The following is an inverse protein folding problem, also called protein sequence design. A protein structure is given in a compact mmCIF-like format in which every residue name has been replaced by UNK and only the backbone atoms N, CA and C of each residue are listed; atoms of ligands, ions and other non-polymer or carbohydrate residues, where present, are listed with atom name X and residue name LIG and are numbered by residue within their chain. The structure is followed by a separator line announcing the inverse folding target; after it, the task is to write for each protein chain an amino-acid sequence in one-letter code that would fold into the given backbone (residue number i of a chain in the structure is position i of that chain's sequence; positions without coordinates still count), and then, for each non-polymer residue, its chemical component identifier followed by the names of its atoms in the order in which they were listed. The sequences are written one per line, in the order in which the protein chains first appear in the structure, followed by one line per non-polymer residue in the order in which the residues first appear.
data_IF_434784336631
#
_entry.id   IF_434784336631
#
_cell.length_a   1.000
_cell.length_b   1.000
_cell.length_c   1.000
_cell.angle_alpha   90.00
_cell.angle_beta   90.00
_cell.angle_gamma   90.00
#
_symmetry.space_group_name_H-M   'P 1'
#
loop_
_entity.id
_entity.type
_entity.pdbx_description
1 polymer ?
#
# COMPACT_ATOMS: atom_id res chain seq x y z
N UNK A 1 -13.02 -6.14 32.56
CA UNK A 1 -12.09 -5.71 31.71
C UNK A 1 -10.74 -7.16 32.42
N UNK A 2 -10.99 -8.03 31.94
CA UNK A 2 -9.14 -8.77 32.26
C UNK A 2 -8.32 -8.20 31.42
N UNK A 3 -7.73 -7.39 32.15
CA UNK A 3 -6.17 -6.68 31.45
C UNK A 3 -5.48 -7.53 31.35
N UNK A 4 -5.07 -8.48 32.29
CA UNK A 4 -4.10 -10.19 31.73
C UNK A 4 -4.34 -10.71 30.19
N UNK A 5 -5.37 -10.80 29.77
CA UNK A 5 -6.19 -11.35 28.51
C UNK A 5 -6.76 -10.09 27.26
N UNK A 6 -6.81 -8.96 27.47
CA UNK A 6 -6.55 -7.75 26.91
C UNK A 6 -6.91 -8.45 25.28
N UNK A 7 -5.83 -9.28 24.49
CA UNK A 7 -5.72 -9.82 23.31
C UNK A 7 -6.03 -10.90 23.41
N UNK A 8 -6.79 -11.72 23.51
CA UNK A 8 -7.42 -12.67 23.47
C UNK A 8 -8.30 -13.07 23.03
N UNK A 9 -9.01 -11.88 22.87
CA UNK A 9 -10.65 -12.40 21.91
C UNK A 9 -10.29 -12.35 20.04
N UNK A 10 -10.93 -13.20 19.73
CA UNK A 10 -10.57 -13.99 18.47
C UNK A 10 -12.35 -14.34 18.17
N UNK A 11 -12.22 -13.06 16.38
CA UNK A 11 -13.55 -13.59 15.65
C UNK A 11 -13.43 -14.05 14.37
N UNK A 12 -14.00 -15.03 14.01
CA UNK A 12 -13.82 -15.21 12.41
C UNK A 12 -14.05 -14.26 11.51
N UNK A 13 -13.21 -14.49 10.18
CA UNK A 13 -13.32 -13.54 9.34
C UNK A 13 -13.07 -14.59 8.03
N UNK A 14 -13.96 -14.75 7.23
CA UNK A 14 -14.02 -14.87 5.63
C UNK A 14 -12.68 -14.30 4.60
N UNK A 15 -11.70 -14.79 4.41
CA UNK A 15 -11.04 -14.43 3.13
C UNK A 15 -11.41 -14.26 1.84
N UNK A 16 -11.09 -13.68 1.10
CA UNK A 16 -11.10 -13.76 -0.13
C UNK A 16 -10.35 -13.90 -1.48
N UNK A 17 -11.14 -15.08 -2.22
CA UNK A 17 -9.68 -15.77 -2.68
C UNK A 17 -9.27 -14.29 -4.00
N UNK A 18 -7.71 -15.45 -4.42
CA UNK A 18 -7.32 -14.29 -5.57
C UNK A 18 -6.87 -12.61 -5.12
N UNK A 19 -6.78 -13.11 -3.61
CA UNK A 19 -6.52 -10.68 -2.77
C UNK A 19 -4.98 -11.27 -2.37
N UNK A 20 -4.86 -10.29 -2.16
CA UNK A 20 -3.44 -10.39 -1.36
C UNK A 20 -3.38 -10.78 0.41
N UNK A 21 -4.49 -11.09 0.92
CA UNK A 21 -4.45 -11.36 2.03
C UNK A 21 -4.72 -12.87 2.02
N UNK A 22 -5.09 -13.30 0.45
CA UNK A 22 -5.85 -14.94 0.48
C UNK A 22 -3.78 -15.63 0.59
N UNK A 23 -2.85 -14.99 -0.31
CA UNK A 23 -2.06 -15.13 -0.41
C UNK A 23 -1.03 -15.21 0.25
N UNK A 24 -0.81 -14.12 1.55
CA UNK A 24 -0.21 -14.29 2.80
C UNK A 24 -0.37 -15.32 3.24
N UNK A 25 -1.86 -15.53 3.27
CA UNK A 25 -2.29 -16.89 4.65
C UNK A 25 -2.69 -17.94 4.09
N UNK A 26 -2.00 -18.24 3.06
CA UNK A 26 -2.63 -19.33 1.89
C UNK A 26 -2.48 -20.96 2.75
N UNK A 27 -1.10 -20.90 3.59
CA UNK A 27 -0.38 -22.03 4.36
C UNK A 27 -1.66 -22.39 5.78
N UNK A 28 -2.10 -21.03 6.30
CA UNK A 28 -3.07 -21.20 7.11
C UNK A 28 -4.48 -20.89 6.73
N UNK A 29 -4.98 -21.52 5.85
CA UNK A 29 -6.28 -21.23 5.20
C UNK A 29 -6.42 -23.12 4.77
N UNK A 30 -7.83 -23.64 5.15
CA UNK A 30 -8.23 -25.05 5.08
C UNK A 30 -8.62 -25.24 3.60
N UNK A 31 -8.26 -25.83 3.15
CA UNK A 31 -8.69 -25.63 1.18
C UNK A 31 -10.11 -25.56 1.34
N UNK A 32 -11.19 -26.02 2.16
CA UNK A 32 -12.70 -26.32 2.60
C UNK A 32 -13.24 -24.85 3.32
N UNK A 33 -12.16 -24.08 4.16
CA UNK A 33 -12.50 -23.18 4.38
C UNK A 33 -11.84 -21.95 4.85
N UNK A 34 -11.92 -20.68 3.65
CA UNK A 34 -11.89 -19.77 3.54
C UNK A 34 -11.55 -18.60 5.45
N UNK A 35 -11.28 -19.17 6.21
CA UNK A 35 -11.45 -18.92 7.10
C UNK A 35 -10.07 -18.41 8.18
N UNK A 36 -9.87 -17.22 8.79
CA UNK A 36 -9.01 -16.89 9.55
C UNK A 36 -9.59 -16.12 10.97
N UNK A 37 -9.18 -16.67 12.47
CA UNK A 37 -9.35 -16.11 13.68
C UNK A 37 -8.47 -14.74 13.91
N UNK A 38 -9.39 -13.89 13.84
CA UNK A 38 -8.39 -12.50 14.01
C UNK A 38 -8.83 -11.64 15.05
N UNK A 39 -8.45 -10.54 15.64
CA UNK A 39 -8.73 -10.15 16.72
C UNK A 39 -9.24 -8.82 16.34
N UNK A 40 -9.98 -8.09 17.43
CA UNK A 40 -11.01 -6.69 17.05
C UNK A 40 -11.08 -6.12 18.10
N UNK A 41 -9.89 -5.09 17.36
CA UNK A 41 -9.98 -3.86 18.63
C UNK A 41 -10.79 -2.63 17.76
N UNK A 42 -11.95 -2.58 17.77
CA UNK A 42 -12.75 -1.23 16.71
C UNK A 42 -14.24 -1.09 17.19
N UNK A 43 -14.72 -0.01 17.59
CA UNK A 43 -16.13 0.25 17.72
C UNK A 43 -16.74 0.52 16.54
N UNK A 44 -16.39 0.94 15.02
CA UNK A 44 -16.99 1.21 13.89
C UNK A 44 -16.12 -0.05 13.14
N UNK A 45 -17.04 -0.07 12.22
CA UNK A 45 -16.85 -0.68 11.48
C UNK A 45 -17.54 -0.50 9.73
N UNK A 46 -16.83 -1.31 8.47
CA UNK A 46 -16.93 -0.68 7.36
C UNK A 46 -17.68 -1.20 6.72
N UNK A 47 -19.10 -1.29 6.43
CA UNK A 47 -20.34 -1.78 5.63
C UNK A 47 -20.12 -1.46 3.95
N UNK A 48 -19.89 -0.78 3.44
CA UNK A 48 -19.41 -0.22 1.74
C UNK A 48 -18.33 0.43 1.73
N UNK A 49 -17.76 -0.13 0.85
CA UNK A 49 -16.35 0.68 0.15
C UNK A 49 -16.51 1.74 -0.69
N UNK A 50 -15.97 2.42 -0.98
CA UNK A 50 -16.11 3.21 -2.16
C UNK A 50 -15.55 2.32 -3.37
N UNK A 51 -16.34 2.83 -4.67
CA UNK A 51 -16.08 1.48 -6.02
C UNK A 51 -14.33 1.47 -6.22
N UNK A 52 -13.87 1.98 -5.92
CA UNK A 52 -12.10 2.12 -6.50
C UNK A 52 -11.84 0.45 -4.94
N UNK A 53 -12.23 0.30 -4.41
CA UNK A 53 -11.78 -0.52 -3.18
C UNK A 53 -12.15 -1.99 -3.05
N UNK A 54 -11.70 -3.22 -3.49
CA UNK A 54 -12.14 -4.05 -3.06
C UNK A 54 -11.89 -5.10 -1.63
N UNK A 55 -13.00 -5.74 -1.50
CA UNK A 55 -12.98 -6.60 -0.24
C UNK A 55 -11.83 -7.59 -0.09
N UNK A 56 -11.01 -8.12 1.20
CA UNK A 56 -10.06 -9.09 0.95
C UNK A 56 -10.56 -10.02 2.01
N UNK A 57 -11.09 -9.60 3.27
CA UNK A 57 -11.79 -10.20 4.39
C UNK A 57 -13.31 -9.21 5.01
N UNK A 58 -13.80 -10.52 5.45
CA UNK A 58 -15.52 -10.36 5.90
C UNK A 58 -15.64 -11.00 7.14
N UNK A 59 -16.11 -10.55 8.08
CA UNK A 59 -16.65 -11.02 8.92
C UNK A 59 -18.64 -11.59 8.75
N UNK A 60 -18.43 -12.89 9.55
CA UNK A 60 -20.07 -13.08 9.10
C UNK A 60 -21.38 -12.58 8.82
N UNK A 61 -21.16 -11.01 9.61
CA UNK A 61 -22.29 -10.08 9.50
C UNK A 61 -22.15 -9.51 8.48
N UNK A 62 -21.14 -9.70 7.35
CA UNK A 62 -20.96 -8.55 5.75
C UNK A 62 -19.81 -7.19 6.32
N UNK A 63 -19.47 -7.58 7.49
CA UNK A 63 -18.56 -6.06 7.65
C UNK A 63 -17.25 -5.99 7.15
N UNK A 64 -16.50 -5.49 6.34
CA UNK A 64 -15.25 -5.61 5.74
C UNK A 64 -14.40 -5.20 6.99
N UNK A 65 -13.54 -6.78 7.02
CA UNK A 65 -12.49 -6.57 8.07
C UNK A 65 -10.92 -6.12 6.96
N UNK A 66 -10.59 -6.34 5.93
CA UNK A 66 -9.91 -6.11 4.79
C UNK A 66 -10.17 -5.57 3.57
N UNK A 67 -9.36 -4.16 2.88
CA UNK A 67 -9.67 -4.23 1.75
C UNK A 67 -8.65 -3.54 0.92
N UNK A 68 -8.16 -3.49 -0.20
CA UNK A 68 -7.23 -2.72 -0.88
C UNK A 68 -7.91 -2.30 -2.33
N UNK A 69 -6.97 -1.34 -2.62
CA UNK A 69 -6.84 -0.89 -4.23
C UNK A 69 -6.10 -1.51 -5.24
N UNK A 70 -6.84 -1.73 -5.94
CA UNK A 70 -6.32 -3.29 -6.83
C UNK A 70 -5.42 -2.25 -8.03
N UNK A 71 -5.22 -0.37 -8.37
CA UNK A 71 -5.26 -0.17 -9.20
C UNK A 71 -4.25 0.58 -8.22
N UNK A 72 -3.80 0.66 -7.28
CA UNK A 72 -2.63 1.04 -6.29
C UNK A 72 -1.82 -0.13 -5.55
N UNK A 73 -2.10 -1.38 -5.95
CA UNK A 73 -1.16 -2.38 -5.18
C UNK A 73 -0.54 -3.21 -6.32
N UNK A 74 0.72 -2.79 -5.53
CA UNK A 74 2.25 -3.44 -6.68
C UNK A 74 3.10 -2.92 -6.01
N UNK A 75 3.64 -4.25 -4.83
CA UNK A 75 4.90 -3.75 -3.96
C UNK A 75 6.10 -3.71 -4.99
N UNK A 76 6.04 -4.10 -5.91
CA UNK A 76 7.30 -4.46 -6.98
C UNK A 76 7.05 -3.02 -7.54
N UNK A 77 6.66 -1.62 -7.70
CA UNK A 77 6.23 -1.06 -8.40
C UNK A 77 6.17 0.15 -6.95
N UNK A 78 6.79 -0.06 -6.34
CA UNK A 78 6.21 0.94 -5.24
C UNK A 78 4.83 1.20 -4.59
N UNK A 79 3.69 0.35 -5.33
CA UNK A 79 2.23 0.87 -4.97
C UNK A 79 1.81 -0.02 -3.68
N UNK A 80 1.15 0.46 -3.00
CA UNK A 80 0.54 -0.08 -1.48
C UNK A 80 -0.60 0.77 -1.10
N UNK A 81 -1.53 0.33 -1.27
CA UNK A 81 -2.81 0.64 -0.72
C UNK A 81 -3.51 -0.36 -0.06
N UNK A 82 -3.68 -0.66 0.89
CA UNK A 82 -4.85 -1.65 1.55
C UNK A 82 -4.96 -1.39 3.10
N UNK A 83 -5.86 -1.99 3.85
CA UNK A 83 -6.39 -2.05 5.51
C UNK A 83 -7.20 -3.06 6.13
N UNK A 84 -6.62 -3.11 6.60
CA UNK A 84 -7.07 -4.23 7.67
C UNK A 84 -7.86 -3.52 8.68
N UNK A 85 -8.61 -4.26 9.31
CA UNK A 85 -9.64 -4.03 10.70
C UNK A 85 -8.94 -4.33 11.97
N UNK A 86 -8.67 -5.32 11.65
CA UNK A 86 -8.00 -6.27 12.61
C UNK A 86 -6.38 -5.48 13.13
N UNK A 87 -5.36 -6.30 13.48
CA UNK A 87 -4.25 -5.97 14.49
C UNK A 87 -3.18 -6.71 13.75
N UNK A 88 -2.46 -7.18 12.97
CA UNK A 88 -1.67 -7.56 12.85
C UNK A 88 -0.38 -7.71 13.92
N UNK A 89 -0.15 -6.94 14.55
CA UNK A 89 0.98 -6.34 15.38
C UNK A 89 0.69 -7.45 16.34
N UNK A 90 -0.18 -6.82 16.92
CA UNK A 90 -0.93 -7.83 18.09
C UNK A 90 -1.25 -9.14 18.10
N UNK A 91 -1.09 -9.56 16.90
CA UNK A 91 -1.12 -11.25 16.62
C UNK A 91 0.07 -12.21 17.00
N UNK A 92 1.14 -11.29 17.38
CA UNK A 92 2.77 -11.59 17.66
C UNK A 92 2.58 -12.16 19.38
N UNK A 93 3.10 -13.00 19.53
CA UNK A 93 3.16 -13.54 21.09
C UNK A 93 4.26 -12.79 22.05
N UNK A 94 3.29 -12.12 23.21
CA UNK A 94 4.23 -11.41 24.19
C UNK A 94 5.64 -11.62 24.52
N UNK A 95 5.88 -13.21 24.43
CA UNK A 95 7.64 -14.04 24.67
C UNK A 95 8.27 -14.17 23.46
N UNK A 96 7.86 -14.31 22.33
CA UNK A 96 8.46 -15.05 21.19
C UNK A 96 8.49 -14.32 19.78
N UNK A 97 9.38 -14.37 18.77
CA UNK A 97 8.51 -13.69 17.70
C UNK A 97 7.77 -14.35 16.68
N UNK A 98 7.00 -15.05 17.52
CA UNK A 98 5.97 -16.05 17.08
C UNK A 98 4.92 -15.51 16.72
N UNK A 99 4.08 -15.59 15.55
CA UNK A 99 2.71 -14.75 15.32
C UNK A 99 2.08 -16.02 15.29
N UNK A 100 0.47 -15.70 15.84
CA UNK A 100 -0.95 -16.15 15.38
C UNK A 100 -1.09 -17.37 14.36
N UNK A 101 -0.09 -16.39 12.94
CA UNK A 101 -0.10 -17.89 11.77
C UNK A 101 1.20 -16.98 11.01
N UNK A 102 1.51 -17.72 10.27
CA UNK A 102 2.55 -17.59 9.37
C UNK A 102 2.80 -16.78 8.36
N UNK A 103 1.28 -16.39 8.08
CA UNK A 103 0.99 -15.01 6.99
C UNK A 103 1.01 -13.70 7.86
N UNK A 104 1.33 -13.65 9.16
CA UNK A 104 0.89 -12.00 9.94
C UNK A 104 2.17 -11.34 9.44
N UNK A 105 3.28 -11.65 9.71
CA UNK A 105 4.57 -10.57 9.03
C UNK A 105 4.20 -10.02 7.55
N UNK A 106 3.77 -11.01 6.67
CA UNK A 106 3.57 -10.46 5.17
C UNK A 106 3.14 -9.47 5.22
N UNK A 107 2.36 -8.82 5.26
CA UNK A 107 1.76 -7.21 5.45
C UNK A 107 2.76 -5.94 5.17
N UNK A 108 3.68 -6.69 6.03
CA UNK A 108 4.85 -5.55 6.90
C UNK A 108 6.08 -5.75 5.61
N UNK A 109 6.10 -7.29 4.95
CA UNK A 109 7.12 -7.32 4.16
C UNK A 109 6.91 -6.46 2.81
N UNK A 110 5.70 -7.02 2.24
CA UNK A 110 4.88 -6.75 1.18
C UNK A 110 5.30 -4.67 1.30
N UNK A 111 4.82 -3.93 2.58
CA UNK A 111 4.61 -3.03 2.41
C UNK A 111 6.54 -2.08 2.63
N UNK A 112 7.35 -3.31 3.17
CA UNK A 112 8.80 -2.72 3.08
C UNK A 112 9.24 -2.95 1.92
N UNK A 113 8.61 -3.77 1.05
CA UNK A 113 8.88 -3.83 0.04
C UNK A 113 8.74 -2.97 -1.15
N UNK A 114 7.51 -2.39 -1.21
CA UNK A 114 6.88 -1.25 -1.96
C UNK A 114 7.72 -0.16 -1.47
N UNK A 115 8.03 0.29 -0.23
CA UNK A 115 8.48 1.24 0.08
C UNK A 115 9.80 1.15 -0.73
N UNK A 116 10.83 0.63 -0.56
CA UNK A 116 12.17 0.19 -1.41
C UNK A 116 11.96 0.62 -2.60
N UNK A 117 11.26 -0.50 -3.73
CA UNK A 117 11.36 -0.08 -4.60
C UNK A 117 10.26 1.48 -5.42
N UNK A 118 9.52 2.20 -3.85
CA UNK A 118 8.90 3.54 -4.46
C UNK A 118 10.69 4.34 -4.35
N UNK A 119 11.31 3.99 -3.26
CA UNK A 119 12.74 5.30 -3.11
C UNK A 119 13.12 5.02 -3.90
N UNK A 120 13.59 3.66 -4.49
CA UNK A 120 14.60 3.54 -5.98
C UNK A 120 14.08 4.24 -7.12
N UNK A 121 12.49 3.85 -7.17
CA UNK A 121 12.10 5.01 -8.56
C UNK A 121 12.03 6.90 -8.52
N UNK A 122 11.99 6.97 -7.23
CA UNK A 122 12.27 8.59 -6.80
C UNK A 122 13.77 8.84 -7.13
N UNK A 123 14.68 8.12 -6.40
CA UNK A 123 16.17 8.26 -6.82
C UNK A 123 16.50 8.44 -8.12
N UNK A 124 15.82 7.42 -8.95
CA UNK A 124 16.32 6.83 -10.74
C UNK A 124 15.68 8.46 -11.19
N UNK A 125 14.41 8.83 -10.83
CA UNK A 125 13.96 10.17 -11.59
C UNK A 125 14.36 11.12 -11.36
N UNK A 126 15.32 11.23 -9.73
CA UNK A 126 16.51 12.45 -9.55
C UNK A 126 17.50 12.42 -10.29
N UNK A 127 18.20 11.13 -10.50
CA UNK A 127 19.02 11.07 -11.56
C UNK A 127 18.81 11.32 -12.83
N UNK A 128 18.66 12.43 -13.24
CA UNK A 128 18.67 13.24 -14.55
C UNK A 128 20.46 12.41 -14.91
N UNK A 129 20.55 12.22 -15.91
CA UNK A 129 22.02 11.54 -16.01
C UNK A 129 22.60 13.76 -16.37
N UNK A 130 23.86 13.62 -15.53
CA UNK A 130 24.44 14.60 -15.51
C UNK A 130 24.63 14.58 -17.23
N UNK A 131 24.53 15.62 -18.01
CA UNK A 131 24.64 15.86 -19.07
C UNK A 131 24.21 14.83 -20.33
N UNK A 132 22.75 14.96 -20.55
CA UNK A 132 22.54 14.82 -22.23
C UNK A 132 23.83 15.76 -22.40
N UNK A 133 24.96 15.27 -23.29
CA UNK A 133 25.77 15.58 -24.27
C UNK A 133 25.17 16.43 -25.73
N UNK A 134 24.30 17.77 -25.41
CA UNK A 134 23.84 18.49 -26.55
C UNK A 134 24.89 18.76 -27.39
N UNK A 135 24.61 18.33 -28.65
CA UNK A 135 25.52 18.84 -29.68
C UNK A 135 25.42 20.25 -29.87
N UNK A 136 26.21 21.12 -30.32
CA UNK A 136 26.69 22.81 -30.57
C UNK A 136 25.23 23.11 -31.34
N UNK A 137 24.34 22.20 -31.63
CA UNK A 137 23.21 22.90 -32.42
C UNK A 137 22.24 22.92 -31.50
N UNK A 138 21.77 21.87 -31.15
CA UNK A 138 21.11 21.43 -29.81
C UNK A 138 20.97 22.36 -28.81
N UNK A 139 22.16 22.61 -28.48
CA UNK A 139 22.26 23.80 -27.49
C UNK A 139 21.88 25.27 -28.18
N UNK A 140 22.37 25.42 -29.38
CA UNK A 140 21.68 26.89 -29.47
C UNK A 140 20.46 27.04 -29.62
N UNK A 141 19.43 25.86 -29.99
CA UNK A 141 18.30 25.66 -30.24
C UNK A 141 17.91 25.70 -29.02
N UNK A 142 18.11 25.19 -27.84
CA UNK A 142 18.29 25.25 -26.25
C UNK A 142 17.88 26.84 -25.91
N UNK A 143 19.23 27.48 -26.04
CA UNK A 143 19.08 29.11 -25.55
C UNK A 143 17.89 29.68 -26.23
N UNK A 144 17.82 29.60 -27.90
CA UNK A 144 16.70 30.26 -28.41
C UNK A 144 15.29 30.39 -27.81
N UNK A 145 14.84 28.65 -27.53
CA UNK A 145 13.66 28.67 -26.81
C UNK A 145 13.77 29.35 -25.61
N UNK A 146 14.97 28.77 -24.69
CA UNK A 146 14.42 29.79 -23.06
C UNK A 146 14.48 31.28 -23.10
N UNK A 147 15.01 32.00 -24.47
CA UNK A 147 14.93 33.56 -24.72
C UNK A 147 13.30 33.54 -25.30
N UNK A 148 12.86 33.07 -26.03
CA UNK A 148 11.46 33.34 -26.35
C UNK A 148 10.60 33.28 -25.63
N UNK A 149 10.74 32.20 -24.56
CA UNK A 149 10.04 31.64 -23.55
C UNK A 149 10.14 33.34 -22.31
N UNK A 150 11.58 33.45 -22.26
CA UNK A 150 11.77 34.73 -21.35
C UNK A 150 11.29 36.21 -21.69
N UNK A 151 11.08 36.55 -22.96
CA UNK A 151 10.68 37.84 -23.73
C UNK A 151 9.17 37.67 -23.86
N UNK A 152 8.36 36.29 -24.05
CA UNK A 152 7.08 36.19 -23.98
C UNK A 152 6.44 36.62 -22.44
N UNK A 153 7.08 35.62 -21.29
CA UNK A 153 6.84 36.09 -19.95
C UNK A 153 6.97 37.81 -19.55
N UNK A 154 7.91 38.45 -19.99
CA UNK A 154 8.21 40.01 -20.10
C UNK A 154 6.96 40.84 -20.55
N UNK A 155 6.93 40.24 -21.46
CA UNK A 155 5.35 41.52 -22.42
C UNK A 155 4.19 41.06 -21.94
N UNK A 156 3.93 39.85 -21.30
CA UNK A 156 2.58 39.53 -20.47
C UNK A 156 2.38 40.10 -19.47
N UNK A 157 3.57 40.99 -18.76
CA UNK A 157 3.77 41.68 -17.50
C UNK A 157 3.58 43.00 -18.35
N UNK A 158 3.73 43.54 -19.26
CA UNK A 158 3.38 44.79 -19.64
C UNK A 158 1.85 44.71 -20.16
N UNK A 159 1.20 43.75 -19.83
CA UNK A 159 -0.30 44.00 -20.48
C UNK A 159 -1.46 43.77 -19.74
N UNK A 160 -0.71 43.97 -18.47
CA UNK A 160 -1.70 44.63 -16.77
C UNK A 160 -1.60 45.93 -16.52
#
# INVERSE_FOLDING_TARGET
MDYNNYDGHRHVVNVVENTPLHDWFEDSLEDEKMELRVNSYHHQGVKRLAQRFVPMALAPDGLIEGFYDPAAYNPEEGKFIMRLQFHLERMRHQDSDEFDYPGCPAAYKEFVKAVVAYQKKLNSSTNVPKGLKLDQEMENKRKIIVRSFSIARDMQNYLL
#
